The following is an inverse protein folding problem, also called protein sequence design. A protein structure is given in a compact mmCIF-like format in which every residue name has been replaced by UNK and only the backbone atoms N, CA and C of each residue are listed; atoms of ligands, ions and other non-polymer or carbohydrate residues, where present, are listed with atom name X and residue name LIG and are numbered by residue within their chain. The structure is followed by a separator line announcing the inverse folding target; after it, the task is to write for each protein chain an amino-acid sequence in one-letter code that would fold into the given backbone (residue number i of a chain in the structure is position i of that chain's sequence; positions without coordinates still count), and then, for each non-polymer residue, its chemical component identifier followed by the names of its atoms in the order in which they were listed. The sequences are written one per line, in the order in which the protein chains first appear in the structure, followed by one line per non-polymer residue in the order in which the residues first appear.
data_IF_031257365255
#
_entry.id   IF_031257365255
#
_cell.length_a   1.000
_cell.length_b   1.000
_cell.length_c   1.000
_cell.angle_alpha   90.00
_cell.angle_beta   90.00
_cell.angle_gamma   90.00
#
_symmetry.space_group_name_H-M   'P 1'
#
loop_
_entity.id
_entity.type
_entity.pdbx_description
1 polymer ?
#
# COMPACT_ATOMS: atom_id res chain seq x y z
N UNK A 1 -1.95 -12.23 9.86
CA UNK A 1 -2.42 -12.56 8.59
C UNK A 1 -1.52 -11.83 7.33
N UNK A 2 -1.87 -12.95 6.28
CA UNK A 2 -1.28 -12.39 4.51
C UNK A 2 -2.18 -11.98 3.81
N UNK A 3 -2.05 -10.81 3.15
CA UNK A 3 -2.87 -10.47 2.30
C UNK A 3 -2.16 -10.60 1.10
N UNK A 4 -2.73 -10.58 -0.47
CA UNK A 4 -2.44 -10.38 -1.65
C UNK A 4 -3.02 -9.22 -2.60
N UNK A 5 -3.41 -8.27 -2.64
CA UNK A 5 -3.62 -7.33 -3.44
C UNK A 5 -3.75 -7.15 -4.57
N UNK A 6 -4.32 -8.18 -5.82
CA UNK A 6 -4.02 -7.76 -7.29
C UNK A 6 -4.33 -6.44 -7.91
N UNK A 7 -3.83 -5.60 -7.08
CA UNK A 7 -3.99 -4.01 -8.56
C UNK A 7 -2.67 -3.57 -7.84
N UNK A 8 -2.31 -2.68 -8.67
CA UNK A 8 -1.21 -1.35 -9.39
C UNK A 8 -1.00 -0.72 -7.85
N UNK A 9 0.40 -1.02 -7.18
CA UNK A 9 0.47 0.07 -6.21
C UNK A 9 0.13 1.55 -6.88
N UNK A 10 -0.66 2.07 -5.84
CA UNK A 10 -0.71 3.87 -6.24
C UNK A 10 0.10 4.28 -4.92
N UNK A 11 0.57 5.94 -5.18
CA UNK A 11 1.04 6.12 -3.75
C UNK A 11 -0.25 7.44 -3.63
N UNK A 12 -0.29 7.56 -1.96
CA UNK A 12 -1.03 9.10 -2.16
C UNK A 12 -0.48 9.76 -2.56
N UNK A 13 -2.24 10.60 -3.33
CA UNK A 13 -2.18 12.07 -3.78
C UNK A 13 -2.35 12.96 -2.80
N UNK A 14 -1.21 13.86 -2.76
CA UNK A 14 -1.82 15.03 -2.13
C UNK A 14 -2.92 15.83 -2.22
N UNK A 15 -3.42 16.56 -1.35
CA UNK A 15 -4.67 17.51 -1.29
C UNK A 15 -4.31 18.07 -1.96
N UNK A 16 -5.26 18.41 -3.06
CA UNK A 16 -5.90 19.70 -4.48
C UNK A 16 -6.78 20.67 -3.48
N UNK A 17 -6.16 22.04 -4.17
CA UNK A 17 -6.86 22.97 -3.63
C UNK A 17 -7.66 23.53 -4.57
N UNK A 18 -8.84 24.28 -4.26
CA UNK A 18 -9.70 24.94 -5.38
C UNK A 18 -9.89 26.28 -4.82
N UNK A 19 -10.01 27.30 -5.65
CA UNK A 19 -10.63 28.39 -5.00
C UNK A 19 -11.89 28.73 -5.88
N UNK A 20 -12.86 29.36 -5.11
CA UNK A 20 -14.10 29.78 -5.51
C UNK A 20 -14.55 30.56 -4.62
N UNK A 21 -14.24 32.24 -5.89
CA UNK A 21 -14.53 33.86 -4.85
C UNK A 21 -13.64 33.68 -3.05
N UNK A 22 -14.12 33.53 -2.70
CA UNK A 22 -13.33 33.55 -0.79
C UNK A 22 -13.40 32.36 -0.29
N UNK A 23 -13.96 31.14 -0.84
CA UNK A 23 -13.60 29.98 -0.40
C UNK A 23 -13.00 29.02 -1.01
N UNK A 24 -11.92 28.21 -0.32
CA UNK A 24 -11.38 27.30 -0.51
C UNK A 24 -11.84 25.91 -0.21
N UNK A 25 -11.53 25.15 -1.02
CA UNK A 25 -12.51 23.51 -1.41
C UNK A 25 -11.10 22.83 -1.26
N UNK A 26 -11.08 21.64 -0.42
CA UNK A 26 -9.82 20.73 -0.41
C UNK A 26 -10.52 19.47 -1.11
N UNK A 27 -10.00 18.88 -1.99
CA UNK A 27 -10.26 17.49 -2.51
C UNK A 27 -9.33 16.59 -3.15
N UNK A 28 -9.42 15.33 -2.62
CA UNK A 28 -9.18 13.92 -2.99
C UNK A 28 -8.93 14.12 -4.96
N UNK A 29 -7.63 13.53 -5.59
CA UNK A 29 -7.93 13.12 -7.09
C UNK A 29 -9.07 12.22 -7.01
N UNK A 30 -9.81 12.31 -8.19
CA UNK A 30 -10.59 11.11 -8.46
C UNK A 30 -9.95 10.07 -8.63
N UNK A 31 -9.17 10.18 -9.23
CA UNK A 31 -8.09 8.42 -9.30
C UNK A 31 -7.85 7.65 -8.56
N UNK A 32 -7.46 8.57 -7.38
CA UNK A 32 -6.81 8.32 -6.09
C UNK A 32 -8.11 7.97 -4.93
N UNK A 33 -9.23 8.41 -5.20
CA UNK A 33 -10.42 7.76 -4.71
C UNK A 33 -10.83 6.43 -5.56
N UNK A 34 -10.85 6.42 -6.84
CA UNK A 34 -11.28 5.58 -7.16
C UNK A 34 -10.22 3.99 -6.50
N UNK A 35 -9.00 4.50 -6.80
CA UNK A 35 -8.07 3.52 -6.77
C UNK A 35 -8.48 2.86 -5.09
N UNK A 36 -8.84 3.86 -4.21
CA UNK A 36 -8.66 3.64 -2.09
C UNK A 36 -10.01 2.64 -2.68
N UNK A 37 -11.30 2.99 -2.99
CA UNK A 37 -12.18 2.09 -3.19
C UNK A 37 -11.81 1.12 -3.82
N UNK A 38 -11.39 0.39 -4.66
CA UNK A 38 -11.11 -0.73 -5.13
C UNK A 38 -10.18 -1.89 -4.18
N UNK A 39 -9.18 -0.53 -3.38
CA UNK A 39 -8.18 -1.58 -2.95
C UNK A 39 -8.86 -2.03 -1.61
N UNK A 40 -10.22 -0.95 -0.51
CA UNK A 40 -10.65 -1.36 0.17
C UNK A 40 -11.83 -2.44 0.21
N UNK A 41 -12.40 -2.34 -1.54
CA UNK A 41 -13.14 -3.90 -1.27
C UNK A 41 -12.19 -4.97 -1.61
N UNK A 42 -11.38 -5.05 -1.97
CA UNK A 42 -10.16 -5.99 -2.33
C UNK A 42 -9.99 -6.47 -0.95
N UNK A 43 -9.52 -5.63 0.17
CA UNK A 43 -9.30 -5.89 1.60
C UNK A 43 -10.50 -7.00 2.07
N UNK A 44 -11.40 -5.85 1.94
CA UNK A 44 -12.98 -6.31 2.45
C UNK A 44 -13.23 -7.63 2.19
N UNK A 45 -12.80 -8.09 1.12
CA UNK A 45 -13.76 -9.32 0.42
C UNK A 45 -12.18 -10.41 1.07
N UNK A 46 -11.13 -10.76 0.59
CA UNK A 46 -10.14 -11.56 2.09
C UNK A 46 -10.22 -11.28 2.90
N UNK A 47 -10.60 -10.14 3.61
CA UNK A 47 -10.40 -10.05 5.10
C UNK A 47 -12.12 -10.36 5.56
N UNK A 48 -13.54 -10.56 4.90
CA UNK A 48 -14.56 -10.95 5.30
C UNK A 48 -14.75 -11.66 6.61
N UNK A 49 -15.84 -11.36 7.51
CA UNK A 49 -15.71 -12.40 8.82
C UNK A 49 -15.17 -12.65 9.76
N UNK A 50 -13.83 -11.60 9.65
CA UNK A 50 -12.19 -11.18 10.74
C UNK A 50 -12.64 -10.25 11.39
N UNK A 51 -12.29 -10.48 13.08
CA UNK A 51 -12.22 -9.05 14.09
C UNK A 51 -11.00 -8.12 13.32
N UNK A 52 -11.86 -6.62 13.48
CA UNK A 52 -10.89 -5.87 13.71
C UNK A 52 -9.23 -6.33 14.58
N UNK A 53 -8.24 -6.09 14.05
CA UNK A 53 -7.06 -6.05 14.85
C UNK A 53 -7.04 -5.56 16.00
N UNK A 54 -6.86 -5.61 17.35
CA UNK A 54 -6.39 -4.71 18.46
C UNK A 54 -5.03 -4.91 18.62
N UNK A 55 -4.43 -3.57 19.13
CA UNK A 55 -3.36 -3.85 20.54
C UNK A 55 -1.95 -2.76 19.09
N UNK A 56 -0.84 -3.53 19.62
CA UNK A 56 0.43 -3.10 18.69
C UNK A 56 0.85 -4.26 17.62
N UNK A 57 1.03 -3.98 16.35
CA UNK A 57 0.30 -4.44 15.12
C UNK A 57 2.24 -4.15 14.43
N UNK A 58 2.82 -5.53 14.06
CA UNK A 58 3.88 -5.47 13.17
C UNK A 58 3.28 -5.82 11.75
N UNK A 59 3.95 -5.00 10.47
CA UNK A 59 3.81 -4.96 9.36
C UNK A 59 4.78 -5.02 8.47
N UNK A 60 4.21 -6.80 7.54
CA UNK A 60 5.50 -6.28 6.60
C UNK A 60 4.80 -6.15 4.85
N UNK A 61 5.66 -5.00 4.25
CA UNK A 61 4.56 -4.56 2.92
C UNK A 61 5.91 -4.57 1.94
N UNK A 62 5.04 -5.71 1.19
CA UNK A 62 6.26 -5.32 -0.69
C UNK A 62 4.72 -5.14 -1.44
N UNK A 63 5.88 -3.62 -1.70
CA UNK A 63 5.07 -2.73 -2.93
C UNK A 63 5.42 -3.69 -4.43
N UNK A 64 4.88 -4.41 -5.47
CA UNK A 64 4.97 -5.08 -6.52
C UNK A 64 4.76 -3.83 -7.62
N UNK A 65 5.83 -3.02 -8.26
CA UNK A 65 5.51 -1.98 -9.23
C UNK A 65 6.08 -2.25 -10.74
N UNK A 66 4.91 -1.92 -11.81
CA UNK A 66 5.44 -2.20 -12.80
C UNK A 66 6.54 -1.82 -13.36
N UNK A 67 7.49 -2.64 -14.27
CA UNK A 67 8.66 -1.64 -14.56
C UNK A 67 8.69 -1.13 -15.38
N UNK A 68 9.02 0.33 -16.09
CA UNK A 68 9.29 0.88 -17.19
C UNK A 68 10.34 0.03 -17.92
N UNK A 69 9.91 0.30 -19.28
CA UNK A 69 10.12 0.08 -20.60
C UNK A 69 11.88 -0.49 -20.57
N UNK A 70 12.48 0.72 -20.09
CA UNK A 70 14.30 0.43 -19.83
C UNK A 70 14.98 -0.32 -19.43
N UNK A 71 14.02 -1.13 -18.11
CA UNK A 71 14.14 -1.96 -17.02
C UNK A 71 13.66 -3.12 -17.88
N UNK A 72 12.39 -3.21 -17.93
CA UNK A 72 11.63 -4.91 -18.36
C UNK A 72 12.05 -5.27 -20.45
N UNK A 73 12.44 -4.23 -20.70
CA UNK A 73 13.07 -4.98 -22.04
C UNK A 73 15.03 -4.92 -21.95
N UNK A 74 15.25 -4.97 -21.04
CA UNK A 74 16.66 -5.11 -20.73
C UNK A 74 17.32 -6.62 -20.35
N UNK A 75 17.55 -7.68 -21.74
CA UNK A 75 17.80 -9.13 -21.04
C UNK A 75 18.74 -9.73 -19.40
N UNK A 76 19.32 -8.58 -19.71
CA UNK A 76 19.83 -9.10 -18.45
C UNK A 76 19.30 -9.14 -16.72
N UNK A 77 18.07 -8.07 -17.06
CA UNK A 77 17.04 -8.25 -15.86
C UNK A 77 16.08 -9.11 -15.77
N UNK A 78 15.74 -9.92 -16.83
CA UNK A 78 14.42 -10.66 -17.22
C UNK A 78 14.67 -11.96 -15.66
N UNK A 79 15.77 -12.39 -15.55
CA UNK A 79 15.83 -13.12 -14.01
C UNK A 79 15.86 -12.37 -13.08
N UNK A 80 16.58 -11.38 -12.82
CA UNK A 80 15.89 -10.65 -11.87
C UNK A 80 14.65 -9.92 -11.51
N UNK A 81 14.25 -9.68 -12.51
CA UNK A 81 12.36 -9.31 -12.67
C UNK A 81 11.33 -10.31 -12.58
N UNK A 82 11.48 -11.52 -12.82
CA UNK A 82 11.12 -12.83 -12.24
C UNK A 82 11.41 -13.13 -10.81
N UNK A 83 12.31 -13.43 -11.00
CA UNK A 83 12.91 -13.00 -9.02
C UNK A 83 12.19 -12.27 -8.01
N UNK A 84 11.81 -11.16 -8.79
CA UNK A 84 11.53 -9.39 -7.98
C UNK A 84 12.52 -8.87 -7.14
N UNK A 85 13.88 -9.47 -7.26
CA UNK A 85 14.61 -8.78 -6.20
C UNK A 85 15.62 -7.38 -6.89
N UNK A 86 14.82 -6.77 -8.09
CA UNK A 86 15.38 -5.39 -8.42
C UNK A 86 14.39 -4.24 -7.53
N UNK A 87 15.39 -3.63 -6.33
CA UNK A 87 14.88 -2.50 -5.59
C UNK A 87 14.29 -1.42 -6.47
N UNK A 88 12.73 -0.30 -6.51
CA UNK A 88 12.76 0.40 -7.28
C UNK A 88 13.48 1.60 -6.38
N UNK A 89 14.42 2.23 -6.34
CA UNK A 89 15.27 3.67 -6.26
C UNK A 89 14.70 4.71 -7.23
N UNK A 90 13.65 4.42 -7.54
CA UNK A 90 12.95 5.92 -8.16
C UNK A 90 11.89 6.47 -7.23
N UNK A 91 11.23 7.91 -7.65
CA UNK A 91 9.75 8.65 -6.98
C UNK A 91 9.07 7.01 -7.32
N UNK A 92 7.37 7.33 -7.07
CA UNK A 92 7.33 7.95 -5.45
C UNK A 92 7.78 7.28 -4.65
N UNK A 93 7.86 8.08 -3.78
CA UNK A 93 8.63 7.81 -1.49
C UNK A 93 7.68 6.87 -0.96
N UNK A 94 8.35 5.91 -0.41
CA UNK A 94 7.96 4.44 0.00
C UNK A 94 6.73 4.64 0.82
N UNK A 95 6.48 5.68 1.85
CA UNK A 95 5.90 6.44 2.69
C UNK A 95 4.57 6.75 2.09
N UNK A 96 4.40 7.24 0.76
CA UNK A 96 3.75 7.15 0.47
C UNK A 96 2.31 6.09 -0.11
N UNK A 97 3.24 5.00 -0.32
CA UNK A 97 2.48 3.83 -0.89
C UNK A 97 2.07 3.46 0.46
N UNK A 98 2.65 3.43 1.63
CA UNK A 98 1.91 3.06 3.05
C UNK A 98 1.05 3.51 3.26
N UNK A 99 1.28 5.14 3.18
CA UNK A 99 -0.32 5.97 3.21
C UNK A 99 -1.06 5.27 2.88
N UNK A 100 -0.93 5.20 1.38
CA UNK A 100 -2.30 4.70 0.77
C UNK A 100 -2.74 3.63 1.11
N UNK A 101 -2.28 2.59 1.58
CA UNK A 101 -2.35 1.15 2.04
C UNK A 101 -3.18 1.29 3.26
N UNK A 102 -2.72 2.38 3.83
CA UNK A 102 -3.04 2.46 5.98
C UNK A 102 -4.10 2.69 5.30
N UNK A 103 -4.69 3.85 4.93
CA UNK A 103 -6.11 4.83 4.95
C UNK A 103 -6.87 3.90 3.96
N UNK A 104 -6.69 2.59 3.24
CA UNK A 104 -7.11 1.82 2.55
C UNK A 104 -7.49 0.69 3.62
N UNK A 105 -6.89 0.68 4.88
CA UNK A 105 -6.98 -0.74 5.99
C UNK A 105 -7.63 -0.41 7.34
N UNK A 106 -7.72 1.07 7.57
CA UNK A 106 -8.08 1.51 8.34
C UNK A 106 -9.88 1.18 8.60
N UNK A 107 -10.38 0.89 9.63
CA UNK A 107 -12.04 0.37 10.07
C UNK A 107 -12.47 -0.72 9.37
N UNK A 108 -11.20 -1.63 8.42
CA UNK A 108 -11.63 -2.60 8.15
C UNK A 108 -10.41 -3.90 9.00
N UNK A 109 -9.33 -3.72 8.87
CA UNK A 109 -8.52 -4.80 9.32
C UNK A 109 -7.65 -4.28 10.28
N UNK A 110 -7.29 -3.24 11.02
CA UNK A 110 -7.24 -2.19 12.69
C UNK A 110 -8.17 -0.67 12.58
N UNK A 111 -8.21 -0.36 13.30
CA UNK A 111 -9.49 0.91 13.72
C UNK A 111 -8.13 2.26 12.84
N UNK A 112 -7.19 2.14 13.68
CA UNK A 112 -6.69 3.78 12.75
C UNK A 112 -4.78 2.81 12.76
N UNK A 113 -4.12 3.52 11.93
CA UNK A 113 -2.70 3.21 11.35
C UNK A 113 -1.79 3.37 12.87
N UNK A 114 -2.10 4.36 13.56
CA UNK A 114 -1.33 4.48 14.52
C UNK A 114 -1.08 3.09 15.69
N UNK A 115 -1.76 1.91 15.35
CA UNK A 115 -1.62 1.10 16.13
C UNK A 115 -0.44 0.32 15.45
N UNK A 116 0.29 0.60 14.64
CA UNK A 116 1.45 -0.22 13.64
C UNK A 116 2.68 0.48 14.31
N UNK A 117 3.31 -0.14 15.20
CA UNK A 117 4.32 -0.25 15.98
C UNK A 117 5.59 -0.77 15.47
N UNK A 118 5.22 -1.58 14.61
CA UNK A 118 6.61 -1.95 13.86
C UNK A 118 6.57 -2.28 11.87
N UNK A 119 7.69 -2.15 11.45
CA UNK A 119 7.18 -2.04 9.42
C UNK A 119 8.40 -2.76 9.25
N UNK A 120 8.42 -3.21 8.27
CA UNK A 120 9.45 -3.63 6.99
C UNK A 120 8.40 -3.03 5.64
N UNK A 121 8.92 -2.41 5.07
CA UNK A 121 8.67 -2.05 3.67
C UNK A 121 9.23 -2.36 2.82
N UNK A 122 9.26 -2.41 1.53
CA UNK A 122 9.80 -2.76 0.54
C UNK A 122 8.83 -1.94 -1.19
N UNK A 123 9.74 -1.62 -2.13
CA UNK A 123 9.15 -1.69 -3.04
C UNK A 123 10.47 -2.57 -4.29
N UNK A 124 10.10 -3.16 -5.18
CA UNK A 124 10.33 -3.68 -5.99
C UNK A 124 9.71 -3.82 -7.20
N UNK A 125 10.71 -3.83 -8.80
CA UNK A 125 10.05 -3.88 -9.97
C UNK A 125 9.45 -5.53 -9.64
N UNK A 126 8.39 -5.47 -10.82
CA UNK A 126 7.40 -7.05 -10.94
C UNK A 126 7.00 -6.70 -12.16
N UNK A 127 6.41 -7.97 -13.50
CA UNK A 127 5.93 -8.10 -14.26
C UNK A 127 4.45 -8.45 -13.68
N UNK A 128 4.12 -8.47 -12.84
CA UNK A 128 2.86 -8.60 -11.92
C UNK A 128 2.60 -8.09 -10.58
N UNK A 129 2.26 -6.53 -11.09
CA UNK A 129 2.24 -5.63 -9.82
C UNK A 129 1.26 -5.94 -9.10
N UNK A 130 1.31 -5.71 -8.11
CA UNK A 130 0.23 -6.00 -6.51
C UNK A 130 0.79 -5.30 -5.53
N UNK A 131 0.03 -5.46 -4.18
CA UNK A 131 0.56 -5.33 -2.94
C UNK A 131 0.48 -6.91 -2.20
N UNK A 132 1.76 -7.13 -1.67
CA UNK A 132 1.82 -8.13 -0.62
C UNK A 132 1.76 -7.44 1.20
N UNK A 133 0.67 -7.96 1.83
CA UNK A 133 0.70 -7.17 3.48
C UNK A 133 0.59 -8.74 4.03
N UNK A 134 1.30 -8.67 5.16
CA UNK A 134 1.46 -9.31 6.39
C UNK A 134 1.21 -8.73 7.70
N UNK A 135 0.41 -9.16 8.49
CA UNK A 135 -0.44 -8.21 9.48
C UNK A 135 0.04 -9.44 10.93
N UNK A 136 1.00 -8.80 11.96
CA UNK A 136 1.01 -9.45 13.11
C UNK A 136 0.71 -9.11 14.16
N UNK A 137 -0.28 -8.99 15.01
CA UNK A 137 -0.61 -8.78 16.78
C UNK A 137 0.34 -8.71 17.50
N UNK A 138 1.02 -8.38 18.39
CA UNK A 138 2.42 -8.29 19.14
C UNK A 138 1.61 -8.94 19.96
N UNK A 139 2.79 -9.46 20.50
CA UNK A 139 2.18 -9.97 22.33
C UNK A 139 2.35 -8.82 23.38
N UNK A 140 1.56 -8.69 23.38
CA UNK A 140 1.98 -7.61 25.06
C UNK A 140 2.98 -8.49 26.03
N UNK A 141 4.08 -7.56 26.13
CA UNK A 141 5.05 -8.20 27.28
C UNK A 141 3.92 -8.36 28.12
N UNK A 142 4.22 -9.15 29.54
CA UNK A 142 3.47 -9.34 31.03
C UNK A 142 4.46 -8.30 31.46
N UNK A 143 4.37 -7.21 31.70
CA UNK A 143 5.49 -6.55 32.72
C UNK A 143 4.86 -6.48 33.93
#
# INVERSE_FOLDING_TARGET
MKLTLNIEPKPQSRPRFARRGSFTTTYEDKDMKTWRNHCQLLIANQYMGQPILEGALRTRLRFYIKPPQYISKVKKNQQALLDEIIPVGKKPDIDNYEKALYDSMSGIVFQDDGQIALHDVGKFYSLNPRIEVEIEVMKSLSI
#
